data_IF_851180080944
#
_entry.id   IF_851180080944
#
_cell.length_a   1.000
_cell.length_b   1.000
_cell.length_c   1.000
_cell.angle_alpha   90.00
_cell.angle_beta   90.00
_cell.angle_gamma   90.00
#
_symmetry.space_group_name_H-M   'P 1'
#
loop_
_entity.id
_entity.type
_entity.pdbx_description
1 polymer ?
#
# COMPACT_ATOMS: atom_id res chain seq x y z
N UNK A 1 -9.19 10.76 -1.84
CA UNK A 1 -10.32 10.70 -0.87
C UNK A 1 -10.41 9.74 0.29
N UNK A 2 -9.42 9.19 0.84
CA UNK A 2 -9.34 8.19 2.20
C UNK A 2 -9.43 9.30 3.37
N UNK A 3 -8.23 10.27 3.49
CA UNK A 3 -8.46 11.47 4.39
C UNK A 3 -9.73 11.86 4.55
N UNK A 4 -9.93 12.10 3.43
CA UNK A 4 -11.86 12.70 3.57
C UNK A 4 -13.00 12.35 4.65
N UNK A 5 -12.77 10.75 4.04
CA UNK A 5 -14.00 9.82 4.70
C UNK A 5 -13.21 10.26 6.26
N UNK A 6 -11.89 9.91 6.71
CA UNK A 6 -11.17 9.87 7.46
C UNK A 6 -11.90 11.26 9.04
N UNK A 7 -11.42 12.59 8.33
CA UNK A 7 -12.54 13.70 8.95
C UNK A 7 -13.69 13.19 8.92
N UNK A 8 -14.46 13.30 8.08
CA UNK A 8 -15.97 13.22 8.24
C UNK A 8 -16.41 12.01 8.99
N UNK A 9 -15.71 11.16 9.52
CA UNK A 9 -16.12 10.04 10.67
C UNK A 9 -15.87 10.40 11.71
N UNK A 10 -15.01 11.86 12.19
CA UNK A 10 -14.46 12.04 13.44
C UNK A 10 -14.69 11.47 14.43
N UNK A 11 -14.26 9.89 14.64
CA UNK A 11 -14.32 9.12 15.53
C UNK A 11 -12.99 8.83 15.88
N UNK A 12 -12.76 8.58 17.29
CA UNK A 12 -11.32 8.19 17.19
C UNK A 12 -10.88 6.92 17.40
N UNK A 13 -11.81 5.73 17.65
CA UNK A 13 -11.58 4.16 17.33
C UNK A 13 -10.97 4.42 15.76
N UNK A 14 -11.72 5.27 15.04
CA UNK A 14 -10.98 5.14 13.43
C UNK A 14 -9.46 5.37 13.29
N UNK A 15 -8.94 3.58 12.13
CA UNK A 15 -7.85 4.12 11.74
C UNK A 15 -7.80 5.42 10.84
N UNK A 16 -8.37 5.39 9.95
CA UNK A 16 -8.78 6.43 9.40
C UNK A 16 -8.44 8.16 9.79
N UNK A 17 -9.06 8.19 10.71
CA UNK A 17 -9.49 9.11 11.71
C UNK A 17 -8.34 9.61 12.15
N UNK A 18 -7.28 8.87 12.82
CA UNK A 18 -5.98 9.03 13.21
C UNK A 18 -5.01 9.59 11.75
N UNK A 19 -5.17 8.51 10.92
CA UNK A 19 -4.30 8.86 9.43
C UNK A 19 -4.23 9.99 9.00
N UNK A 20 -5.81 10.75 8.56
CA UNK A 20 -5.75 12.14 8.73
C UNK A 20 -5.64 12.89 9.33
N UNK A 21 -5.89 13.06 10.53
CA UNK A 21 -5.25 13.77 11.99
C UNK A 21 -4.03 14.12 12.11
N UNK A 22 -2.92 12.97 11.76
CA UNK A 22 -1.54 12.71 12.03
C UNK A 22 -0.87 12.91 10.17
N UNK A 23 -1.46 13.01 9.22
CA UNK A 23 -0.71 13.57 7.92
C UNK A 23 -0.50 11.98 7.49
N UNK A 24 -0.75 11.25 7.93
CA UNK A 24 -0.31 9.66 7.24
C UNK A 24 -1.13 9.25 6.14
N UNK A 25 -0.56 9.46 4.67
CA UNK A 25 -1.45 9.15 3.64
C UNK A 25 -1.39 7.49 3.84
N UNK A 26 -2.95 6.84 3.36
CA UNK A 26 -3.17 5.67 2.95
C UNK A 26 -3.85 5.61 1.67
N UNK A 27 -3.09 4.15 0.68
CA UNK A 27 -3.27 4.69 -0.49
C UNK A 27 -4.04 3.35 -0.85
N UNK A 28 -4.37 2.90 -1.88
CA UNK A 28 -5.51 1.89 -2.23
C UNK A 28 -5.90 2.18 -3.55
N UNK A 29 -5.16 1.70 -4.44
CA UNK A 29 -4.83 2.04 -6.04
C UNK A 29 -6.17 1.09 -6.61
N UNK A 30 -6.78 -0.25 -5.76
CA UNK A 30 -8.07 -0.30 -6.12
C UNK A 30 -9.52 -0.04 -5.26
N UNK A 31 -9.33 1.13 -4.92
CA UNK A 31 -10.26 1.52 -4.02
C UNK A 31 -11.99 1.17 -4.21
N UNK A 32 -11.87 1.03 -5.38
CA UNK A 32 -13.57 0.68 -6.63
C UNK A 32 -14.09 -0.63 -5.84
N UNK A 33 -12.75 -1.66 -5.60
CA UNK A 33 -13.27 -2.73 -5.08
C UNK A 33 -13.70 -3.31 -3.53
N UNK A 34 -15.11 -3.02 -3.64
CA UNK A 34 -15.65 -3.13 -2.50
C UNK A 34 -17.04 -1.95 -2.13
N UNK A 35 -17.64 -2.10 -0.86
CA UNK A 35 -19.06 -1.29 -1.02
C UNK A 35 -18.92 0.06 -1.11
N UNK A 36 -17.32 0.53 -1.18
CA UNK A 36 -17.33 2.06 -0.75
C UNK A 36 -17.14 2.21 -3.05
N UNK A 37 -16.96 1.53 -3.19
CA UNK A 37 -17.47 1.03 -4.95
C UNK A 37 -18.55 1.13 -5.59
N UNK A 38 -19.41 0.26 -4.89
CA UNK A 38 -20.80 0.22 -4.90
C UNK A 38 -21.53 1.94 -4.91
N UNK A 39 -21.39 2.21 -3.90
CA UNK A 39 -21.66 3.66 -3.26
C UNK A 39 -21.30 4.59 -4.23
N UNK A 40 -20.45 4.94 -4.44
CA UNK A 40 -19.75 5.46 -6.00
C UNK A 40 -20.27 5.22 -7.34
N UNK A 41 -20.36 4.46 -7.87
CA UNK A 41 -21.66 3.34 -8.72
C UNK A 41 -22.82 4.01 -8.23
N UNK A 42 -23.70 3.58 -6.91
CA UNK A 42 -24.85 4.16 -7.15
C UNK A 42 -25.02 5.60 -7.24
N UNK A 43 -23.65 6.45 -6.71
CA UNK A 43 -24.08 8.22 -6.84
C UNK A 43 -23.66 8.44 -8.14
N UNK A 44 -23.34 8.14 -9.00
CA UNK A 44 -22.92 8.43 -10.24
C UNK A 44 -23.83 8.32 -11.21
N UNK A 45 -25.11 7.94 -11.26
CA UNK A 45 -26.08 7.05 -11.97
C UNK A 45 -26.93 8.85 -11.26
N UNK A 46 -27.07 9.42 -10.07
CA UNK A 46 -27.47 10.85 -9.34
C UNK A 46 -26.37 12.05 -9.76
N UNK A 47 -25.52 11.77 -9.37
CA UNK A 47 -24.71 13.13 -9.60
C UNK A 47 -22.82 12.39 -10.29
N UNK A 48 -23.21 12.80 -11.48
CA UNK A 48 -21.82 12.27 -12.47
C UNK A 48 -21.08 13.30 -12.19
N UNK A 49 -19.70 12.95 -12.16
CA UNK A 49 -18.40 13.55 -12.46
C UNK A 49 -17.41 13.03 -11.28
N UNK A 50 -17.48 12.65 -10.03
CA UNK A 50 -16.48 11.91 -9.68
C UNK A 50 -15.14 11.17 -10.42
N UNK A 51 -14.52 11.37 -10.34
CA UNK A 51 -13.20 10.48 -10.92
C UNK A 51 -11.97 10.24 -9.91
N UNK A 52 -11.66 9.30 -9.95
CA UNK A 52 -10.44 8.88 -8.67
C UNK A 52 -9.33 8.08 -9.57
N UNK A 53 -8.45 9.64 -9.69
CA UNK A 53 -6.86 9.20 -10.49
C UNK A 53 -6.35 8.44 -9.43
N UNK A 54 -5.86 7.18 -10.15
CA UNK A 54 -5.00 6.60 -9.15
C UNK A 54 -3.19 7.00 -9.81
N UNK A 55 -2.84 7.94 -10.82
CA UNK A 55 -1.57 8.13 -10.98
C UNK A 55 -0.81 9.21 -10.13
N UNK A 56 -1.98 9.99 -9.62
CA UNK A 56 -1.42 10.93 -8.44
C UNK A 56 -0.70 10.15 -6.99
N UNK A 57 -1.61 9.26 -6.71
CA UNK A 57 -1.39 8.64 -5.37
C UNK A 57 -0.18 7.56 -6.02
N UNK A 58 0.10 6.99 -7.13
CA UNK A 58 1.53 6.34 -7.32
C UNK A 58 2.77 7.38 -7.21
N UNK A 59 2.46 8.41 -7.74
CA UNK A 59 3.46 9.37 -7.82
C UNK A 59 3.81 9.73 -6.27
N UNK A 60 2.73 9.77 -5.21
CA UNK A 60 2.94 10.15 -4.23
C UNK A 60 3.60 9.03 -3.62
N UNK A 61 3.53 7.62 -3.61
CA UNK A 61 3.99 6.62 -2.90
C UNK A 61 5.91 6.51 -3.46
N UNK A 62 5.93 6.21 -5.11
CA UNK A 62 6.82 6.71 -4.83
C UNK A 62 7.92 7.35 -4.57
N UNK A 63 7.48 8.65 -4.70
CA UNK A 63 8.45 10.02 -4.33
C UNK A 63 8.60 9.95 -2.33
N UNK A 64 7.62 9.38 -2.13
CA UNK A 64 7.97 9.08 -0.51
C UNK A 64 9.22 8.08 -0.62
N UNK A 65 9.11 7.08 -1.09
CA UNK A 65 10.06 5.69 -0.96
C UNK A 65 11.20 6.81 -1.22
N UNK A 66 11.78 7.64 -2.99
CA UNK A 66 12.79 8.07 -3.19
C UNK A 66 12.97 8.92 -2.61
N UNK A 67 12.70 9.92 -1.80
CA UNK A 67 13.48 10.78 -0.81
C UNK A 67 13.66 10.37 0.41
N UNK A 68 13.28 9.32 1.21
CA UNK A 68 13.50 8.65 2.50
C UNK A 68 15.22 8.04 2.63
N UNK A 69 15.55 8.63 3.83
CA UNK A 69 16.75 8.27 4.27
C UNK A 69 16.88 6.69 4.02
N UNK A 70 16.36 6.49 4.85
CA UNK A 70 15.74 4.85 4.80
C UNK A 70 14.51 4.42 4.90
N UNK A 71 14.13 3.35 4.59
CA UNK A 71 13.04 2.59 4.65
C UNK A 71 12.83 1.17 5.10
N UNK A 72 11.65 1.31 5.64
CA UNK A 72 11.36 -0.46 6.61
C UNK A 72 9.53 -0.88 6.18
N UNK A 73 9.95 -1.58 5.39
CA UNK A 73 8.78 -1.78 5.21
C UNK A 73 7.57 -3.45 6.77
N UNK A 74 6.79 -3.23 7.46
CA UNK A 74 6.24 -4.26 7.91
C UNK A 74 4.71 -4.42 6.75
N UNK A 75 4.80 -5.55 6.67
CA UNK A 75 3.64 -5.79 5.74
C UNK A 75 2.78 -7.66 6.46
N UNK A 76 1.43 -7.44 6.56
CA UNK A 76 0.68 -7.83 6.85
C UNK A 76 -0.43 -8.73 5.74
N UNK A 77 -0.16 -9.99 5.21
CA UNK A 77 -0.63 -10.59 4.08
C UNK A 77 -0.10 -10.68 3.07
N UNK A 78 -0.53 -10.84 1.96
CA UNK A 78 -0.01 -10.56 0.69
C UNK A 78 -0.52 -9.84 -0.43
N UNK A 79 -0.89 -10.00 -1.86
CA UNK A 79 -1.59 -9.26 -2.53
C UNK A 79 -1.69 -8.22 -3.46
N UNK A 80 -2.40 -7.22 -3.44
CA UNK A 80 -1.81 -5.60 -3.55
C UNK A 80 -0.99 -4.56 -2.64
N UNK A 81 -1.38 -5.16 -1.50
CA UNK A 81 -0.53 -4.16 -0.72
C UNK A 81 0.76 -4.72 -0.39
N UNK A 82 1.22 -5.92 -0.47
CA UNK A 82 2.43 -6.40 -0.39
C UNK A 82 3.31 -5.87 -2.06
N UNK A 83 2.73 -6.32 -2.85
CA UNK A 83 3.56 -5.59 -4.52
C UNK A 83 3.23 -4.25 -4.38
N UNK A 84 2.52 -3.43 -3.98
CA UNK A 84 2.70 -1.86 -4.36
C UNK A 84 3.33 -1.15 -3.56
N UNK A 85 3.98 -1.39 -1.92
CA UNK A 85 4.77 -1.34 -0.95
C UNK A 85 6.16 -1.56 -1.23
N UNK A 86 6.18 -2.98 -1.70
CA UNK A 86 7.52 -3.07 -2.36
C UNK A 86 7.97 -2.99 -3.31
N UNK A 87 7.35 -2.53 -4.61
CA UNK A 87 7.03 -1.66 -5.94
C UNK A 87 7.46 -0.40 -5.77
N UNK A 88 7.02 0.42 -4.59
CA UNK A 88 7.48 1.62 -4.24
C UNK A 88 8.95 1.58 -3.60
N UNK A 89 9.61 1.15 -3.17
CA UNK A 89 10.92 0.93 -2.00
C UNK A 89 12.14 0.39 -4.01
N UNK A 90 11.22 -0.49 -4.80
CA UNK A 90 12.10 -1.03 -6.04
C UNK A 90 13.10 0.78 -6.50
N UNK A 91 11.96 1.99 -6.06
CA UNK A 91 12.72 2.93 -7.17
C UNK A 91 13.47 3.62 -6.54
N UNK A 92 13.96 3.33 -5.35
CA UNK A 92 15.54 3.78 -4.11
C UNK A 92 16.14 2.23 -3.88
N UNK A 93 15.99 1.71 -4.85
CA UNK A 93 16.97 0.50 -4.68
C UNK A 93 16.88 -0.25 -3.70
N UNK A 94 15.85 -0.48 -3.40
CA UNK A 94 15.07 -1.60 -2.23
C UNK A 94 14.60 -0.92 -0.77
N UNK A 95 14.10 -1.82 -0.14
CA UNK A 95 14.12 -1.34 1.33
C UNK A 95 15.19 -1.77 2.47
N UNK A 96 15.52 -1.11 3.63
CA UNK A 96 16.52 -1.13 4.34
C UNK A 96 16.00 -2.26 5.28
N UNK A 97 14.63 -2.42 5.43
CA UNK A 97 14.49 -2.87 6.46
C UNK A 97 13.29 -4.07 5.93
N UNK A 98 12.48 -5.39 6.46
CA UNK A 98 11.61 -5.74 5.59
C UNK A 98 10.90 -6.94 6.81
N UNK A 99 9.73 -6.93 6.99
CA UNK A 99 9.23 -7.53 7.86
C UNK A 99 7.90 -8.26 7.34
N UNK A 100 7.25 -9.58 6.74
CA UNK A 100 6.44 -9.92 6.39
C UNK A 100 5.86 -11.05 7.52
N UNK A 101 4.27 -10.60 7.50
CA UNK A 101 3.35 -11.86 8.34
C UNK A 101 2.45 -12.34 7.23
N UNK A 102 2.31 -13.51 6.80
CA UNK A 102 1.61 -13.80 5.95
C UNK A 102 1.35 -15.71 6.02
N UNK A 103 0.51 -16.38 5.61
CA UNK A 103 0.10 -17.63 5.19
C UNK A 103 0.46 -18.04 3.95
N UNK A 104 0.75 -17.12 3.62
CA UNK A 104 0.96 -17.81 1.40
C UNK A 104 2.22 -18.47 1.54
N UNK A 105 2.26 -19.45 0.85
CA UNK A 105 3.38 -20.31 0.35
C UNK A 105 4.19 -20.08 -1.02
N UNK A 106 5.02 -20.48 -1.47
CA UNK A 106 6.16 -20.24 -2.91
C UNK A 106 5.79 -21.08 -3.75
N UNK A 107 4.83 -22.60 -3.01
CA UNK A 107 4.83 -23.42 -4.32
C UNK A 107 3.97 -23.11 -5.55
N UNK A 108 3.17 -22.39 -5.61
CA UNK A 108 2.12 -21.97 -6.47
C UNK A 108 2.51 -20.45 -7.60
N UNK A 109 3.59 -20.35 -7.25
CA UNK A 109 4.94 -19.14 -7.74
C UNK A 109 3.82 -17.48 -7.46
N UNK A 110 3.24 -17.46 -6.60
CA UNK A 110 2.49 -16.22 -6.29
C UNK A 110 3.63 -15.31 -5.69
N UNK A 111 3.01 -13.73 -5.92
CA UNK A 111 3.86 -12.77 -5.32
C UNK A 111 3.42 -12.96 -3.72
N UNK A 112 2.19 -13.33 -3.41
CA UNK A 112 1.79 -12.95 -2.07
C UNK A 112 2.66 -14.29 -1.39
N UNK A 113 3.01 -15.39 -1.99
CA UNK A 113 3.83 -16.79 -1.04
C UNK A 113 5.39 -16.22 -1.16
N UNK A 114 5.82 -15.77 -2.31
CA UNK A 114 6.90 -15.17 -2.61
C UNK A 114 7.65 -14.98 -0.96
N UNK A 115 8.95 -15.96 -0.84
CA UNK A 115 9.90 -15.36 0.07
C UNK A 115 10.28 -13.76 -0.08
N UNK A 116 10.84 -13.41 0.94
CA UNK A 116 11.57 -12.23 1.15
C UNK A 116 12.80 -11.97 0.10
N UNK A 117 13.27 -13.05 -0.05
CA UNK A 117 14.89 -13.48 -0.98
C UNK A 117 14.10 -13.29 -2.53
N UNK A 118 13.17 -13.54 -2.71
CA UNK A 118 12.83 -12.83 -3.87
C UNK A 118 12.73 -11.66 -4.45
N UNK A 119 11.77 -11.09 -3.14
CA UNK A 119 12.29 -9.52 -3.49
C UNK A 119 13.47 -8.45 -3.51
N UNK A 120 14.77 -9.45 -3.31
CA UNK A 120 15.76 -8.91 -3.09
C UNK A 120 16.48 -9.05 -4.38
N UNK A 121 16.21 -10.14 -5.06
CA UNK A 121 16.37 -10.52 -6.77
C UNK A 121 15.87 -9.33 -7.73
N UNK A 122 14.94 -8.54 -7.03
CA UNK A 122 13.91 -7.30 -7.72
C UNK A 122 14.84 -6.26 -7.77
N UNK A 123 15.43 -5.98 -6.25
CA UNK A 123 16.05 -4.86 -5.65
C UNK A 123 14.88 -4.37 -4.93
N UNK A 124 13.50 -4.75 -4.92
CA UNK A 124 12.61 -4.48 -4.15
C UNK A 124 13.33 -4.73 -2.41
N UNK A 125 13.88 -5.25 -2.16
CA UNK A 125 14.75 -5.47 -1.03
C UNK A 125 15.91 -5.04 -1.09
N UNK A 126 16.85 -4.26 -0.54
CA UNK A 126 18.45 -4.34 -0.58
C UNK A 126 19.10 -5.37 -0.49
N UNK A 127 20.28 -5.73 -1.17
CA UNK A 127 21.31 -7.02 -0.50
C UNK A 127 21.77 -6.97 0.65
N UNK A 128 22.00 -6.22 1.33
CA UNK A 128 22.30 -5.93 2.65
C UNK A 128 21.41 -6.26 3.65
N UNK A 129 19.99 -6.49 3.76
CA UNK A 129 18.85 -5.97 4.31
C UNK A 129 19.06 -7.72 4.79
N UNK A 130 18.42 -7.86 6.09
CA UNK A 130 18.26 -8.90 7.19
C UNK A 130 16.68 -9.36 6.63
N UNK A 131 15.72 -9.50 5.90
CA UNK A 131 14.30 -9.22 5.84
C UNK A 131 14.05 -10.87 6.81
N UNK A 132 12.78 -10.73 7.51
CA UNK A 132 12.40 -11.68 8.61
C UNK A 132 11.03 -12.02 7.14
N UNK A 133 10.13 -13.19 7.37
CA UNK A 133 8.81 -13.58 6.80
C UNK A 133 8.30 -14.68 8.31
N UNK A 134 7.13 -14.19 8.97
CA UNK A 134 6.83 -15.40 9.91
C UNK A 134 5.39 -15.91 9.43
#
# INVERSE_FOLDING_TARGET
>A
MIARLGKEIDNPESICYWAQKNNIPVLSPALTDGSLGDMIFFHSYKRPGLVLDIVEDLRLINTQAIFARKTGMIILGGGLVKHHIANANLMRNGADFSVYVNTAQEFDGSDAGARPDEAVSWGKIRLDATPVKV
#
